data_IF_801905149986
#
_entry.id   IF_801905149986
#
_cell.length_a   1.000
_cell.length_b   1.000
_cell.length_c   1.000
_cell.angle_alpha   90.00
_cell.angle_beta   90.00
_cell.angle_gamma   90.00
#
_symmetry.space_group_name_H-M   'P 1'
#
loop_
_entity.id
_entity.type
_entity.pdbx_description
1 polymer ?
#
# COMPACT_ATOMS: atom_id res chain seq x y z
N UNK A 1 20.64 -9.82 15.47
CA UNK A 1 20.33 -8.48 16.41
C UNK A 1 19.27 -7.33 15.56
N UNK A 2 18.06 -7.06 15.86
CA UNK A 2 17.24 -6.39 14.70
C UNK A 2 17.11 -4.83 14.59
N UNK A 3 17.45 -4.46 14.14
CA UNK A 3 17.29 -2.48 13.92
C UNK A 3 16.25 -2.28 13.46
N UNK A 4 15.20 -1.82 14.99
CA UNK A 4 14.03 -0.58 14.46
C UNK A 4 13.79 0.23 13.43
N UNK A 5 14.10 0.09 12.44
CA UNK A 5 14.54 1.37 11.41
C UNK A 5 13.13 1.64 10.93
N UNK A 6 12.19 1.75 11.32
CA UNK A 6 10.61 2.03 11.21
C UNK A 6 10.22 3.64 10.78
N UNK A 7 9.95 4.12 10.02
CA UNK A 7 9.42 5.88 9.82
C UNK A 7 8.67 5.84 10.92
N UNK A 8 8.47 6.81 11.74
CA UNK A 8 7.73 7.22 12.87
C UNK A 8 6.83 8.10 12.34
N UNK A 9 6.68 9.21 11.04
CA UNK A 9 5.96 9.70 10.56
C UNK A 9 5.70 9.50 9.18
N UNK A 10 4.78 10.66 8.42
CA UNK A 10 4.39 10.55 7.33
C UNK A 10 5.68 10.72 6.05
N UNK A 11 5.68 9.91 5.22
CA UNK A 11 6.66 10.27 4.26
C UNK A 11 6.45 9.78 2.92
N UNK A 12 7.01 10.34 2.02
CA UNK A 12 7.20 9.76 0.60
C UNK A 12 7.93 8.83 -0.03
N UNK A 13 6.96 8.21 -0.33
CA UNK A 13 7.71 7.05 -1.56
C UNK A 13 7.20 7.13 -2.91
N UNK A 14 8.03 6.48 -3.67
CA UNK A 14 8.19 7.38 -5.26
C UNK A 14 7.77 5.71 -5.57
N UNK A 15 6.88 5.93 -6.48
CA UNK A 15 6.39 4.43 -7.33
C UNK A 15 6.76 4.69 -8.77
N UNK A 16 6.54 3.81 -9.40
CA UNK A 16 6.51 3.59 -11.33
C UNK A 16 6.21 5.50 -11.58
N UNK A 17 6.53 4.93 -13.04
CA UNK A 17 5.79 6.50 -13.87
C UNK A 17 5.25 7.88 -13.03
N UNK A 18 6.71 8.27 -12.68
CA UNK A 18 6.38 9.62 -12.03
C UNK A 18 5.61 9.59 -10.87
N UNK A 19 4.74 8.64 -10.23
CA UNK A 19 3.66 8.81 -9.32
C UNK A 19 4.52 8.58 -7.61
N UNK A 20 4.33 9.70 -6.88
CA UNK A 20 4.56 9.69 -5.31
C UNK A 20 3.34 9.41 -4.66
N UNK A 21 3.43 8.65 -3.70
CA UNK A 21 2.70 8.75 -2.49
C UNK A 21 3.05 9.56 -0.97
N UNK A 22 2.10 10.11 -0.51
CA UNK A 22 2.85 10.23 1.09
C UNK A 22 1.92 9.35 1.72
N UNK A 23 2.33 8.82 2.30
CA UNK A 23 2.41 7.18 3.38
C UNK A 23 2.15 7.51 4.63
N UNK A 24 1.33 7.11 6.18
CA UNK A 24 1.26 6.98 7.27
C UNK A 24 2.43 5.83 7.26
N UNK A 25 3.14 5.45 8.54
CA UNK A 25 4.04 4.38 8.83
C UNK A 25 3.18 3.11 8.42
N UNK A 26 4.16 2.28 7.89
CA UNK A 26 3.48 0.90 7.94
C UNK A 26 4.02 -0.12 9.11
N UNK A 27 2.76 0.21 10.14
CA UNK A 27 2.59 -0.20 11.46
C UNK A 27 2.16 -1.38 11.65
N UNK A 28 2.08 -2.24 12.76
CA UNK A 28 1.53 -4.13 12.86
C UNK A 28 -0.11 -3.38 12.88
N UNK A 29 -0.56 -2.32 13.48
CA UNK A 29 -1.87 -1.99 13.39
C UNK A 29 -1.86 -1.42 12.10
N UNK A 30 -1.39 -0.55 11.21
CA UNK A 30 -2.02 -0.24 9.74
C UNK A 30 -2.40 -1.76 9.10
N UNK A 31 -1.40 -2.05 8.92
CA UNK A 31 -1.43 -3.97 8.24
C UNK A 31 -2.41 -4.71 9.11
N UNK A 32 -2.91 -4.65 10.32
CA UNK A 32 -4.04 -5.65 11.08
C UNK A 32 -5.46 -5.17 10.86
N UNK A 33 -5.43 -3.48 10.69
CA UNK A 33 -6.34 -2.98 10.07
C UNK A 33 -6.77 -3.41 8.61
N UNK A 34 -5.89 -2.81 7.47
CA UNK A 34 -6.44 -3.44 6.30
C UNK A 34 -6.54 -4.87 5.98
N UNK A 35 -5.92 -5.93 7.13
CA UNK A 35 -6.35 -7.25 6.89
C UNK A 35 -7.59 -7.55 7.53
N UNK A 36 -7.97 -6.77 8.00
CA UNK A 36 -9.47 -6.82 8.56
C UNK A 36 -10.78 -6.37 7.74
N UNK A 37 -10.50 -5.35 7.40
CA UNK A 37 -11.04 -4.42 5.63
C UNK A 37 -10.83 -5.80 4.65
N UNK A 38 -10.05 -6.28 4.40
CA UNK A 38 -10.08 -7.04 3.05
C UNK A 38 -11.12 -7.99 3.59
N UNK A 39 -10.88 -8.66 4.32
CA UNK A 39 -11.68 -10.32 5.00
C UNK A 39 -13.31 -9.38 4.58
N UNK A 40 -13.53 -8.34 4.81
CA UNK A 40 -15.21 -7.66 4.85
C UNK A 40 -14.92 -7.77 3.01
N UNK A 41 -14.44 -7.36 1.94
CA UNK A 41 -14.61 -7.22 0.49
C UNK A 41 -14.30 -8.68 0.23
N UNK A 42 -13.20 -9.31 0.68
CA UNK A 42 -13.30 -10.74 0.12
C UNK A 42 -14.32 -11.84 0.54
N UNK A 43 -15.73 -11.69 0.00
CA UNK A 43 -16.51 -12.65 0.08
C UNK A 43 -16.12 -14.27 0.00
N UNK A 44 -16.27 -14.51 1.29
CA UNK A 44 -15.63 -15.97 1.32
C UNK A 44 -14.77 -16.74 1.14
N UNK A 45 -14.22 -17.91 1.81
CA UNK A 45 -12.82 -17.92 1.87
C UNK A 45 -12.40 -19.00 0.93
N UNK A 46 -13.23 -18.71 -0.74
CA UNK A 46 -12.56 -19.35 -2.06
C UNK A 46 -12.32 -18.63 -3.01
N UNK A 47 -12.03 -17.36 -2.80
CA UNK A 47 -11.28 -16.80 -3.29
C UNK A 47 -9.44 -17.14 -3.88
N UNK A 48 -9.57 -16.48 -5.24
CA UNK A 48 -8.22 -16.99 -5.07
C UNK A 48 -6.79 -16.33 -4.39
N UNK A 49 -6.11 -17.02 -4.09
CA UNK A 49 -4.80 -16.29 -3.34
C UNK A 49 -4.54 -15.09 -4.26
N UNK A 50 -4.15 -14.94 -5.13
CA UNK A 50 -3.72 -13.60 -5.88
C UNK A 50 -5.10 -12.69 -5.60
N UNK A 51 -6.10 -12.94 -5.51
CA UNK A 51 -7.19 -11.55 -5.45
C UNK A 51 -7.38 -11.34 -4.21
N UNK A 52 -6.77 -12.36 -2.85
CA UNK A 52 -6.84 -12.08 -1.60
C UNK A 52 -5.76 -10.80 -1.35
N UNK A 53 -4.69 -11.33 -2.42
CA UNK A 53 -3.24 -10.77 -1.99
C UNK A 53 -3.69 -8.94 -2.46
N UNK A 54 -4.04 -8.74 -3.83
CA UNK A 54 -4.77 -7.80 -4.48
C UNK A 54 -5.68 -6.66 -3.51
N UNK A 55 -6.61 -7.63 -3.21
CA UNK A 55 -7.17 -6.57 -1.88
C UNK A 55 -6.77 -6.37 -0.73
N UNK A 56 -6.10 -7.10 -0.14
CA UNK A 56 -5.01 -6.85 0.96
C UNK A 56 -4.32 -5.64 0.29
N UNK A 57 -3.98 -5.62 -0.43
CA UNK A 57 -2.78 -4.25 -0.75
C UNK A 57 -3.46 -3.07 -1.06
N UNK A 58 -4.99 -3.53 -1.83
CA UNK A 58 -5.93 -2.00 -1.88
C UNK A 58 -6.07 -1.48 -0.51
N UNK A 59 -6.97 -2.15 0.04
CA UNK A 59 -7.10 -2.10 1.60
C UNK A 59 -6.21 -1.64 2.37
N UNK A 60 -4.83 -1.69 2.42
CA UNK A 60 -3.64 -1.24 2.78
C UNK A 60 -3.28 0.17 2.59
N UNK A 61 -3.17 0.29 0.89
CA UNK A 61 -3.25 1.70 0.35
C UNK A 61 -4.36 2.60 0.59
N UNK A 62 -5.29 2.17 1.23
CA UNK A 62 -6.44 2.58 1.37
C UNK A 62 -6.34 3.56 2.63
N UNK A 63 -5.55 3.11 3.95
CA UNK A 63 -5.24 3.52 5.06
C UNK A 63 -4.00 4.07 5.26
N UNK A 64 -2.99 3.73 4.06
CA UNK A 64 -2.00 4.55 4.36
C UNK A 64 -1.85 5.65 3.85
N UNK A 65 -2.26 5.85 2.32
CA UNK A 65 -2.13 6.92 1.60
C UNK A 65 -3.04 8.48 2.47
N UNK A 66 -2.25 9.52 2.33
CA UNK A 66 -2.53 10.76 3.09
C UNK A 66 -2.69 11.75 1.56
N UNK A 67 -1.41 11.59 0.23
CA UNK A 67 -1.46 12.44 -0.25
C UNK A 67 -0.94 11.67 -1.70
N UNK A 68 -1.16 12.64 -2.90
CA UNK A 68 -0.12 11.82 -4.09
C UNK A 68 0.22 13.42 -5.05
N UNK A 69 1.47 12.67 -5.78
CA UNK A 69 1.56 13.54 -7.00
C UNK A 69 1.59 12.66 -8.32
N UNK A 70 1.83 13.13 -9.37
CA UNK A 70 1.68 12.47 -10.60
C UNK A 70 0.23 11.49 -10.82
N UNK A 71 -1.08 12.17 -10.25
CA UNK A 71 -2.21 11.11 -10.40
C UNK A 71 -3.02 12.10 -10.84
N UNK A 72 -3.47 11.79 -12.04
CA UNK A 72 -4.59 12.53 -12.81
C UNK A 72 -6.19 11.90 -12.86
N UNK A 73 -6.82 12.92 -12.97
CA UNK A 73 -8.40 12.48 -13.26
C UNK A 73 -8.42 11.80 -14.49
N UNK A 74 -9.40 11.79 -15.11
CA UNK A 74 -10.16 11.49 -16.53
C UNK A 74 -9.87 12.63 -17.46
N UNK A 75 -9.74 13.90 -16.92
CA UNK A 75 -9.73 15.28 -17.55
C UNK A 75 -8.25 15.97 -17.65
N UNK A 76 -7.56 14.88 -16.93
CA UNK A 76 -5.68 15.15 -16.75
C UNK A 76 -5.62 16.45 -15.72
N UNK A 77 -6.70 16.68 -14.71
CA UNK A 77 -6.39 17.76 -13.45
C UNK A 77 -5.80 16.37 -12.69
N UNK A 78 -5.02 17.16 -11.24
CA UNK A 78 -5.30 16.18 -9.87
C UNK A 78 -5.37 15.93 -9.56
N UNK A 79 -5.63 14.31 -9.72
CA UNK A 79 -6.68 13.89 -8.87
C UNK A 79 -6.80 13.89 -7.38
N UNK A 80 -8.20 14.07 -6.91
CA UNK A 80 -8.21 14.22 -5.19
C UNK A 80 -8.08 12.68 -4.69
N UNK A 81 -7.00 12.75 -3.35
CA UNK A 81 -7.56 11.20 -2.70
C UNK A 81 -8.39 10.87 -2.20
N UNK A 82 -9.00 9.90 -2.79
CA UNK A 82 -10.17 9.01 -2.20
C UNK A 82 -9.91 7.87 -1.77
N UNK A 83 -10.97 6.64 -1.16
CA UNK A 83 -10.75 5.65 -1.02
C UNK A 83 -11.06 4.99 -2.61
N UNK A 84 -11.64 5.13 -3.73
CA UNK A 84 -12.34 4.73 -4.85
C UNK A 84 -10.42 5.30 -5.45
N UNK A 85 -10.25 6.59 -5.80
CA UNK A 85 -9.05 6.60 -6.33
C UNK A 85 -7.86 6.17 -5.96
N UNK A 86 -7.71 5.59 -4.56
CA UNK A 86 -6.62 4.61 -4.31
C UNK A 86 -6.47 3.43 -4.68
N UNK A 87 -8.38 2.71 -4.77
CA UNK A 87 -8.38 1.67 -5.48
C UNK A 87 -8.06 1.71 -6.99
N UNK A 88 -8.43 2.79 -7.43
CA UNK A 88 -7.91 2.17 -9.31
C UNK A 88 -6.61 2.73 -9.55
N UNK A 89 -5.91 3.51 -8.57
CA UNK A 89 -4.55 3.04 -8.42
C UNK A 89 -3.61 2.04 -8.33
N UNK A 90 -4.31 1.02 -7.83
CA UNK A 90 -4.07 -0.23 -6.93
C UNK A 90 -4.29 -1.17 -7.96
N UNK A 91 -5.50 -1.28 -9.06
CA UNK A 91 -5.70 -2.03 -10.27
C UNK A 91 -5.21 -1.80 -11.13
N UNK A 92 -3.89 -0.97 -11.41
CA UNK A 92 -2.79 -1.00 -11.79
C UNK A 92 -1.49 -1.81 -11.68
N UNK A 93 -1.50 -2.98 -12.01
CA UNK A 93 -0.85 -4.12 -11.32
C UNK A 93 1.06 -3.53 -11.22
N UNK A 94 1.88 -2.70 -11.99
CA UNK A 94 2.65 -2.21 -12.09
C UNK A 94 3.08 -0.98 -10.65
N UNK A 95 1.91 -0.23 -10.63
CA UNK A 95 2.09 0.68 -9.20
C UNK A 95 1.39 0.09 -8.18
N UNK A 96 0.57 -1.17 -8.15
CA UNK A 96 0.49 -1.98 -7.15
C UNK A 96 1.76 -2.83 -6.57
N UNK A 97 2.28 -3.12 -7.50
CA UNK A 97 4.13 -4.23 -6.81
C UNK A 97 4.48 -3.14 -6.75
N UNK A 98 4.82 -1.99 -7.23
CA UNK A 98 5.91 -0.93 -6.57
C UNK A 98 5.15 -0.18 -5.03
N UNK A 99 4.12 -0.06 -4.94
CA UNK A 99 3.67 -0.03 -3.65
C UNK A 99 4.05 -0.83 -2.29
N UNK A 100 3.58 -2.58 -2.58
CA UNK A 100 4.18 -3.39 -2.14
C UNK A 100 5.11 -3.14 -1.64
N UNK A 101 6.71 -2.92 -2.75
CA UNK A 101 7.78 -3.28 -2.56
C UNK A 101 8.00 -2.16 -1.37
N UNK A 102 8.18 -0.87 -1.94
CA UNK A 102 8.52 0.46 -1.26
C UNK A 102 7.74 0.52 -0.37
N UNK A 103 6.89 -0.07 0.11
CA UNK A 103 5.52 0.97 1.11
C UNK A 103 5.68 -0.50 2.42
N UNK A 104 6.17 -1.54 2.11
CA UNK A 104 6.92 -2.74 3.01
C UNK A 104 8.05 -3.33 3.54
N UNK A 105 8.61 -2.67 2.27
CA UNK A 105 10.10 -2.88 2.60
C UNK A 105 10.62 -2.77 3.53
N UNK A 106 10.40 -1.61 4.56
CA UNK A 106 10.79 -1.48 5.87
C UNK A 106 10.10 -3.06 6.80
N UNK A 107 9.04 -3.77 6.77
CA UNK A 107 8.68 -4.66 7.36
C UNK A 107 9.83 -5.93 6.79
N UNK A 108 9.70 -6.20 5.75
CA UNK A 108 10.56 -7.27 4.89
C UNK A 108 12.17 -7.53 5.49
N UNK A 109 12.57 -6.18 5.58
CA UNK A 109 14.04 -5.72 6.19
C UNK A 109 14.03 -7.01 7.29
N UNK A 110 13.20 -7.09 8.90
CA UNK A 110 13.34 -7.68 9.50
C UNK A 110 13.38 -9.08 9.81
N UNK A 111 13.16 -9.47 8.16
CA UNK A 111 12.82 -11.10 8.18
C UNK A 111 14.24 -11.38 7.55
N UNK A 112 14.71 -10.63 6.72
CA UNK A 112 16.03 -10.48 5.96
C UNK A 112 17.66 -10.58 7.23
N UNK A 113 16.98 -9.94 8.00
CA UNK A 113 17.99 -9.87 9.05
C UNK A 113 18.12 -11.27 10.11
N UNK A 114 17.17 -11.98 10.04
CA UNK A 114 17.00 -13.27 10.32
C UNK A 114 17.93 -14.36 9.58
N UNK A 115 18.40 -14.30 8.46
CA UNK A 115 19.05 -15.32 7.76
C UNK A 115 21.12 -14.77 7.65
N UNK A 116 21.37 -13.74 8.08
CA UNK A 116 22.47 -12.90 8.28
C UNK A 116 23.15 -13.75 9.40
#
# INVERSE_FOLDING_TARGET
MIKLNLPREPHWITLAAGVRLQVRPATTALVMAARHAASKVAGTDTAAAGERTATLIAELAKLAVLAWEGVADEKGKPAAVTPEGVAALMEHWLLADAFEREYLAGLYALDSEKNA
#
